data_IF_096715318419
#
_entry.id   IF_096715318419
#
_cell.length_a   1.000
_cell.length_b   1.000
_cell.length_c   1.000
_cell.angle_alpha   90.00
_cell.angle_beta   90.00
_cell.angle_gamma   90.00
#
_symmetry.space_group_name_H-M   'P 1'
#
loop_
_entity.id
_entity.type
_entity.pdbx_description
1 polymer ?
#
# COMPACT_ATOMS: atom_id res chain seq x y z
N UNK A 1 10.81 0.26 -2.38
CA UNK A 1 9.60 0.90 -2.08
C UNK A 1 9.82 2.19 -1.08
N UNK A 2 10.94 2.18 -0.35
CA UNK A 2 10.68 3.43 0.63
C UNK A 2 11.24 4.72 -0.16
N UNK A 3 12.34 4.56 -0.77
CA UNK A 3 12.56 5.46 -1.74
C UNK A 3 11.71 6.23 -2.48
N UNK A 4 10.66 5.49 -3.98
CA UNK A 4 9.21 5.27 -3.76
C UNK A 4 8.35 6.21 -2.96
N UNK A 5 8.43 5.42 -1.83
CA UNK A 5 7.20 6.52 -0.83
C UNK A 5 7.30 7.52 -0.66
N UNK A 6 9.16 7.80 -0.26
CA UNK A 6 9.50 9.13 0.06
C UNK A 6 9.11 9.67 -0.89
N UNK A 7 9.24 10.12 -2.27
CA UNK A 7 9.44 10.51 -3.08
C UNK A 7 8.04 10.79 -3.60
N UNK A 8 7.12 10.01 -3.40
CA UNK A 8 5.19 10.23 -3.70
C UNK A 8 4.74 11.20 -2.61
N UNK A 9 5.38 10.91 -0.94
CA UNK A 9 5.01 11.89 0.04
C UNK A 9 5.67 13.17 0.13
N UNK A 10 6.51 13.56 -0.74
CA UNK A 10 7.22 14.70 -0.84
C UNK A 10 6.60 15.15 -2.19
N UNK A 11 6.19 14.87 -2.75
CA UNK A 11 5.34 15.16 -4.24
C UNK A 11 4.15 15.48 -3.37
N UNK A 12 3.01 14.90 -2.99
CA UNK A 12 1.72 15.35 -2.07
C UNK A 12 1.74 16.13 -1.25
N UNK A 13 2.87 16.18 -0.07
CA UNK A 13 2.63 17.13 0.90
C UNK A 13 3.86 17.46 1.52
N UNK A 14 4.56 18.11 0.22
CA UNK A 14 5.76 19.13 0.44
C UNK A 14 6.40 18.75 1.44
N UNK A 15 7.11 19.72 1.71
CA UNK A 15 8.27 19.54 2.88
C UNK A 15 7.86 18.50 3.88
N UNK A 16 6.35 18.56 4.60
CA UNK A 16 5.76 17.84 5.23
C UNK A 16 5.56 16.54 4.80
N UNK A 17 5.76 15.92 4.15
CA UNK A 17 5.60 14.67 2.86
C UNK A 17 7.18 13.93 3.56
N UNK A 18 8.15 14.74 3.17
CA UNK A 18 9.61 14.14 3.72
C UNK A 18 9.45 14.22 5.50
N UNK A 19 8.85 14.38 5.98
CA UNK A 19 9.06 14.32 7.94
C UNK A 19 8.01 12.76 7.95
N UNK A 20 7.00 13.23 7.45
CA UNK A 20 6.49 12.27 7.90
C UNK A 20 6.25 10.63 6.74
N UNK A 21 7.13 10.82 5.82
CA UNK A 21 7.52 9.61 4.87
C UNK A 21 8.39 8.39 5.83
N UNK A 22 9.46 9.21 6.71
CA UNK A 22 9.97 8.53 7.84
C UNK A 22 9.17 7.62 9.30
N UNK A 23 7.66 8.75 9.61
CA UNK A 23 7.42 8.28 10.31
C UNK A 23 6.21 7.15 9.79
N UNK A 24 5.77 7.74 8.87
CA UNK A 24 4.73 6.46 8.15
C UNK A 24 5.53 5.45 7.49
N UNK A 25 5.70 4.24 8.16
CA UNK A 25 6.53 3.44 7.00
C UNK A 25 5.13 3.05 6.18
N UNK A 26 5.82 2.78 4.12
CA UNK A 26 5.07 2.70 3.36
C UNK A 26 4.63 0.65 3.93
N UNK A 27 2.92 0.86 4.48
CA UNK A 27 2.30 -0.49 4.75
C UNK A 27 1.32 -0.45 3.95
N UNK A 28 0.98 -1.43 3.67
CA UNK A 28 0.17 -2.22 2.86
C UNK A 28 -1.08 -1.56 3.16
N UNK A 29 -1.59 -0.84 3.88
CA UNK A 29 -2.59 -0.40 4.38
C UNK A 29 -2.55 1.32 4.13
N UNK A 30 -1.32 1.80 4.50
CA UNK A 30 -0.82 3.24 4.32
C UNK A 30 -0.95 3.85 3.07
N UNK A 31 -0.62 3.00 2.58
CA UNK A 31 -0.19 3.67 1.12
C UNK A 31 -1.43 4.44 0.28
N UNK A 32 -2.36 3.25 0.46
CA UNK A 32 -3.47 3.60 -0.47
C UNK A 32 -4.23 4.15 -0.15
N UNK A 33 -4.48 4.65 1.46
CA UNK A 33 -5.41 5.38 1.95
C UNK A 33 -4.93 6.83 1.52
N UNK A 34 -3.45 7.33 1.81
CA UNK A 34 -2.94 8.39 1.56
C UNK A 34 -3.33 8.92 -0.08
N UNK A 35 -2.91 8.11 -0.78
CA UNK A 35 -3.27 7.91 -2.20
C UNK A 35 -4.83 8.67 -2.33
N UNK A 36 -5.77 7.70 -1.54
CA UNK A 36 -6.96 8.53 -2.12
C UNK A 36 -7.39 9.87 -1.20
N UNK A 37 -6.83 9.83 -0.51
CA UNK A 37 -7.22 11.62 0.27
C UNK A 37 -6.42 12.14 -0.48
N UNK A 38 -5.50 12.02 -0.98
CA UNK A 38 -4.81 13.29 -1.94
C UNK A 38 -5.07 13.35 -3.42
N UNK A 39 -5.42 12.36 -4.57
CA UNK A 39 -5.71 12.27 -5.43
C UNK A 39 -7.20 12.46 -5.65
N UNK A 40 -8.05 12.52 -4.40
CA UNK A 40 -9.63 12.37 -4.35
C UNK A 40 -10.18 10.91 -4.97
N UNK A 41 -9.51 9.90 -5.84
CA UNK A 41 -10.01 9.05 -5.87
C UNK A 41 -10.11 7.64 -5.42
N UNK A 42 -10.59 6.82 -5.16
CA UNK A 42 -10.05 5.65 -4.38
C UNK A 42 -9.35 4.51 -5.47
N UNK A 43 -8.54 4.20 -4.73
CA UNK A 43 -7.41 3.18 -5.55
C UNK A 43 -7.92 1.72 -5.55
N UNK A 44 -8.94 1.46 -6.70
CA UNK A 44 -9.46 0.24 -6.79
C UNK A 44 -8.81 -0.72 -7.08
N UNK A 45 -8.24 -0.89 -8.48
CA UNK A 45 -6.77 -1.75 -8.96
C UNK A 45 -5.68 -2.06 -7.44
N UNK A 46 -5.37 -1.45 -6.62
CA UNK A 46 -4.51 -1.60 -5.67
C UNK A 46 -5.56 -2.83 -4.67
N UNK A 47 -6.96 -2.35 -3.70
CA UNK A 47 -7.76 -3.46 -3.58
C UNK A 47 -8.05 -4.40 -4.62
N UNK A 48 -8.18 -4.32 -5.39
CA UNK A 48 -8.63 -5.62 -6.01
C UNK A 48 -7.16 -7.00 -6.19
N UNK A 49 -6.08 -6.54 -6.66
CA UNK A 49 -4.98 -7.20 -6.28
C UNK A 49 -4.16 -7.69 -5.29
N UNK A 50 -4.73 -6.58 -4.31
CA UNK A 50 -4.59 -6.82 -2.49
C UNK A 50 -5.36 -7.93 -2.17
N UNK A 51 -6.64 -7.87 -2.84
CA UNK A 51 -7.84 -8.93 -2.40
C UNK A 51 -7.82 -10.62 -3.10
N UNK A 52 -7.16 -10.65 -4.52
CA UNK A 52 -6.73 -11.47 -5.14
C UNK A 52 -5.40 -12.38 -4.44
N UNK A 53 -4.79 -11.63 -3.74
CA UNK A 53 -3.22 -11.69 -2.89
C UNK A 53 -3.94 -12.91 -2.07
N UNK A 54 -4.54 -12.62 -0.92
CA UNK A 54 -5.50 -12.67 0.29
C UNK A 54 -6.00 -14.30 -0.35
N UNK A 55 -6.80 -14.36 -1.43
CA UNK A 55 -7.47 -15.39 -2.02
C UNK A 55 -6.03 -16.69 -2.37
N UNK A 56 -4.99 -15.91 -2.86
CA UNK A 56 -4.06 -16.72 -3.39
C UNK A 56 -3.08 -17.32 -2.36
N UNK A 57 -2.88 -16.39 -1.44
CA UNK A 57 -2.13 -17.43 0.20
C UNK A 57 -3.57 -18.23 1.11
N UNK A 58 -4.78 -18.14 0.76
CA UNK A 58 -5.99 -19.10 1.60
C UNK A 58 -5.55 -20.44 0.87
N UNK A 59 -5.41 -20.28 -0.79
CA UNK A 59 -5.20 -21.58 -1.57
C UNK A 59 -3.87 -22.40 -0.90
N UNK A 60 -2.93 -21.26 -1.02
CA UNK A 60 -1.60 -22.08 -0.61
C UNK A 60 -1.68 -22.73 0.72
N UNK A 61 -2.35 -21.98 1.59
CA UNK A 61 -2.30 -22.66 2.96
C UNK A 61 -3.14 -23.94 2.99
N UNK A 62 -4.25 -24.25 2.43
CA UNK A 62 -4.88 -25.04 2.16
C UNK A 62 -4.29 -26.17 1.77
N UNK A 63 -3.78 -26.06 0.35
CA UNK A 63 -3.11 -26.89 -0.52
C UNK A 63 -1.67 -27.72 0.23
N UNK A 64 -0.71 -26.52 0.98
CA UNK A 64 0.38 -26.52 1.92
C UNK A 64 -0.10 -27.50 3.24
N UNK A 65 -1.13 -28.10 3.43
CA UNK A 65 -1.77 -28.80 4.83
C UNK A 65 -2.26 -30.53 4.45
N UNK A 66 -1.51 -30.86 3.55
CA UNK A 66 -1.79 -32.11 2.33
C UNK A 66 -1.38 -33.08 1.97
N UNK A 67 0.42 -32.37 2.19
CA UNK A 67 1.99 -33.20 2.11
C UNK A 67 1.96 -33.35 3.91
#
# INVERSE_FOLDING_TARGET
MFIFWLMAMSKWLGFFGVILSFILAPGLVIFPLVFWFVEGVFPTFYFIVWGIGIVGLIIAGISSKND
#
